data_IF_562759033491
#
_entry.id   IF_562759033491
#
_cell.length_a   1.000
_cell.length_b   1.000
_cell.length_c   1.000
_cell.angle_alpha   90.00
_cell.angle_beta   90.00
_cell.angle_gamma   90.00
#
_symmetry.space_group_name_H-M   'P 1'
#
loop_
_entity.id
_entity.type
_entity.pdbx_description
1 polymer ?
#
# COMPACT_ATOMS: atom_id res chain seq x y z
N UNK A 1 43.91 -31.47 -7.72
CA UNK A 1 43.51 -30.85 -6.91
C UNK A 1 43.21 -30.87 -6.84
N UNK A 2 43.52 -30.51 -6.88
CA UNK A 2 42.83 -29.94 -6.41
C UNK A 2 42.58 -29.76 -6.13
N UNK A 3 42.39 -30.12 -7.01
CA UNK A 3 41.70 -30.00 -6.58
C UNK A 3 40.72 -29.89 -6.11
N UNK A 4 39.89 -30.65 -6.93
CA UNK A 4 39.29 -30.05 -5.47
C UNK A 4 39.23 -29.70 -4.76
N UNK A 5 39.76 -29.48 -4.58
CA UNK A 5 39.85 -28.52 -3.61
C UNK A 5 40.10 -26.89 -4.06
N UNK A 6 39.61 -26.68 -4.78
CA UNK A 6 40.02 -25.78 -5.87
C UNK A 6 39.03 -24.61 -5.37
N UNK A 7 39.41 -23.14 -5.05
CA UNK A 7 38.16 -22.10 -4.89
C UNK A 7 37.94 -21.48 -6.36
N UNK A 8 37.17 -21.09 -5.81
CA UNK A 8 36.42 -19.80 -6.98
C UNK A 8 37.49 -19.07 -7.60
N UNK A 9 37.47 -18.86 -9.08
CA UNK A 9 38.09 -17.84 -9.96
C UNK A 9 37.82 -16.87 -9.73
N UNK A 10 38.29 -15.65 -9.95
CA UNK A 10 38.22 -14.37 -10.23
C UNK A 10 37.17 -14.04 -10.86
N UNK A 11 36.84 -14.65 -12.09
CA UNK A 11 36.00 -14.39 -13.13
C UNK A 11 34.81 -14.65 -12.24
N UNK A 12 34.55 -15.48 -11.54
CA UNK A 12 33.26 -16.80 -11.47
C UNK A 12 32.77 -15.62 -10.12
N UNK A 13 33.49 -15.09 -9.33
CA UNK A 13 33.16 -13.96 -8.05
C UNK A 13 32.83 -13.04 -9.25
N UNK A 14 33.31 -11.76 -9.89
CA UNK A 14 33.16 -10.86 -10.62
C UNK A 14 31.56 -11.39 -11.25
N UNK A 15 31.44 -11.94 -12.39
CA UNK A 15 30.39 -12.52 -12.66
C UNK A 15 28.79 -12.34 -11.49
N UNK A 16 29.21 -12.91 -10.38
CA UNK A 16 28.13 -13.49 -9.39
C UNK A 16 27.69 -11.85 -8.61
N UNK A 17 28.85 -10.82 -8.48
CA UNK A 17 28.53 -9.51 -7.98
C UNK A 17 28.05 -8.59 -8.68
N UNK A 18 28.08 -8.91 -10.38
CA UNK A 18 27.71 -8.11 -11.50
C UNK A 18 26.02 -8.67 -11.34
N UNK A 19 25.80 -9.78 -11.27
CA UNK A 19 24.53 -10.53 -11.69
C UNK A 19 23.38 -9.76 -10.29
N UNK A 20 24.14 -9.73 -9.14
CA UNK A 20 23.68 -9.15 -7.99
C UNK A 20 23.26 -7.89 -8.08
N UNK A 21 23.84 -7.00 -8.78
CA UNK A 21 23.88 -5.77 -8.80
C UNK A 21 23.50 -5.48 -9.89
N UNK A 22 22.95 -6.01 -11.25
CA UNK A 22 22.00 -5.97 -11.91
C UNK A 22 20.66 -5.98 -11.54
N UNK A 23 20.16 -7.46 -10.75
CA UNK A 23 18.97 -7.84 -9.91
C UNK A 23 18.96 -6.50 -9.55
N UNK A 24 19.54 -6.26 -8.30
CA UNK A 24 19.09 -5.07 -7.10
C UNK A 24 18.41 -4.44 -8.08
N UNK A 25 19.46 -3.23 -8.96
CA UNK A 25 18.91 -2.30 -9.52
C UNK A 25 17.38 -2.70 -9.86
N UNK A 26 16.87 -3.27 -10.79
CA UNK A 26 15.87 -3.87 -11.38
C UNK A 26 14.77 -4.08 -10.66
N UNK A 27 14.83 -4.67 -9.45
CA UNK A 27 14.46 -5.24 -8.13
C UNK A 27 14.10 -3.44 -7.31
N UNK A 28 14.38 -2.76 -7.34
CA UNK A 28 14.49 -1.26 -6.94
C UNK A 28 13.34 -0.80 -7.65
N UNK A 29 13.56 -0.40 -8.93
CA UNK A 29 12.76 0.28 -9.85
C UNK A 29 11.54 -0.42 -9.59
N UNK A 30 10.95 -1.40 -9.63
CA UNK A 30 10.23 -2.67 -9.94
C UNK A 30 9.42 -2.18 -8.58
N UNK A 31 9.88 -2.16 -7.51
CA UNK A 31 9.43 -1.73 -6.31
C UNK A 31 8.94 -0.59 -5.69
N UNK A 32 9.15 0.22 -6.37
CA UNK A 32 9.57 1.90 -6.55
C UNK A 32 7.83 1.64 -7.18
N UNK A 33 7.92 1.42 -8.32
CA UNK A 33 6.32 1.53 -8.89
C UNK A 33 5.25 0.62 -8.59
N UNK A 34 5.29 -0.40 -7.68
CA UNK A 34 4.79 -1.38 -7.24
C UNK A 34 4.05 -0.65 -5.48
N UNK A 35 5.05 -0.02 -5.24
CA UNK A 35 4.47 0.68 -3.94
C UNK A 35 3.74 2.23 -4.69
N UNK A 36 3.80 3.00 -5.71
CA UNK A 36 3.29 3.57 -5.79
C UNK A 36 1.53 3.25 -6.61
N UNK A 37 1.38 2.45 -7.17
CA UNK A 37 0.30 1.35 -7.58
C UNK A 37 -0.41 1.19 -6.09
N UNK A 38 0.13 0.54 -4.74
CA UNK A 38 -0.17 0.02 -3.47
C UNK A 38 -1.14 1.33 -3.26
N UNK A 39 0.02 2.38 -2.89
CA UNK A 39 -0.86 4.25 -2.51
C UNK A 39 -1.51 4.19 -3.01
N UNK A 40 -1.48 4.33 -4.34
CA UNK A 40 -3.01 4.52 -5.24
C UNK A 40 -4.26 3.82 -4.90
N UNK A 41 -3.94 2.35 -4.70
CA UNK A 41 -4.90 1.34 -4.58
C UNK A 41 -5.85 1.61 -3.25
N UNK A 42 -4.73 1.94 -2.19
CA UNK A 42 -5.37 2.04 -0.93
C UNK A 42 -6.15 3.73 -1.13
N UNK A 43 -6.15 4.77 -1.78
CA UNK A 43 -6.36 5.83 -1.73
C UNK A 43 -7.94 5.76 -2.54
N UNK A 44 -8.15 5.02 -3.64
CA UNK A 44 -9.19 4.50 -4.16
C UNK A 44 -9.88 3.53 -3.09
N UNK A 45 -9.73 3.09 -2.37
CA UNK A 45 -10.03 1.74 -1.46
C UNK A 45 -10.67 2.92 0.13
N UNK A 46 -9.87 3.70 -0.19
CA UNK A 46 -10.31 4.72 1.25
C UNK A 46 -11.37 5.43 0.92
N UNK A 47 -11.74 6.04 -0.50
CA UNK A 47 -12.81 7.17 -0.86
C UNK A 47 -13.84 6.38 -1.24
N UNK A 48 -13.91 4.89 -1.64
CA UNK A 48 -15.00 3.93 -1.71
C UNK A 48 -15.36 3.69 -0.35
N UNK A 49 -14.93 3.76 0.66
CA UNK A 49 -15.20 3.34 1.57
C UNK A 49 -15.96 4.42 2.47
N UNK A 50 -15.59 5.70 2.55
CA UNK A 50 -16.06 7.02 2.86
C UNK A 50 -17.31 7.04 2.31
N UNK A 51 -17.42 6.91 0.97
CA UNK A 51 -18.94 7.31 -0.41
C UNK A 51 -19.61 6.16 0.34
N UNK A 52 -19.31 5.05 0.47
CA UNK A 52 -20.57 3.85 0.92
C UNK A 52 -20.61 4.30 2.56
N UNK A 53 -20.08 5.19 3.35
CA UNK A 53 -20.48 5.06 4.38
C UNK A 53 -21.20 6.07 4.68
N UNK A 54 -20.80 7.61 4.01
CA UNK A 54 -22.10 8.73 3.44
C UNK A 54 -23.31 8.05 3.22
N UNK A 55 -23.39 7.15 2.08
CA UNK A 55 -24.63 6.61 1.84
C UNK A 55 -25.32 5.91 2.60
N UNK A 56 -24.86 5.57 3.07
CA UNK A 56 -25.75 4.75 4.37
C UNK A 56 -26.39 5.97 5.31
N UNK A 57 -25.26 6.60 5.83
CA UNK A 57 -25.92 7.82 6.91
C UNK A 57 -26.81 8.55 6.30
N UNK A 58 -26.67 8.86 5.01
CA UNK A 58 -27.91 9.76 4.03
C UNK A 58 -29.06 9.15 4.19
N UNK A 59 -29.24 7.65 3.80
CA UNK A 59 -30.26 6.50 4.33
C UNK A 59 -31.04 6.68 5.45
N UNK A 60 -30.00 6.74 5.70
CA UNK A 60 -30.67 6.38 7.70
C UNK A 60 -31.15 7.69 8.42
N UNK A 61 -30.50 9.21 7.81
CA UNK A 61 -30.87 10.58 8.67
C UNK A 61 -31.55 11.19 7.05
N UNK A 62 -31.19 11.11 6.40
CA UNK A 62 -31.63 11.55 5.27
C UNK A 62 -31.01 13.22 4.87
N UNK A 63 -29.78 13.21 5.34
CA UNK A 63 -29.09 14.36 4.82
C UNK A 63 -27.51 13.69 5.36
N UNK A 64 -26.33 14.09 4.88
CA UNK A 64 -24.80 14.47 4.63
C UNK A 64 -24.60 14.76 5.97
N UNK A 65 -23.45 13.95 6.88
CA UNK A 65 -23.16 14.75 7.91
C UNK A 65 -22.42 16.17 7.33
N UNK A 66 -21.85 17.16 8.51
CA UNK A 66 -20.97 18.16 8.72
C UNK A 66 -19.71 17.82 8.40
N UNK A 67 -19.36 18.77 7.61
CA UNK A 67 -18.06 18.63 7.33
C UNK A 67 -16.84 18.09 8.17
N UNK A 68 -17.27 18.78 9.42
CA UNK A 68 -16.38 18.76 11.01
C UNK A 68 -16.61 17.48 11.29
N UNK A 69 -17.81 17.12 10.76
CA UNK A 69 -18.05 15.69 11.69
C UNK A 69 -16.75 14.07 10.36
N UNK A 70 -16.50 14.61 9.69
CA UNK A 70 -15.91 13.65 8.45
C UNK A 70 -14.30 13.73 8.33
N UNK A 71 -13.46 14.19 9.77
CA UNK A 71 -11.89 14.31 9.66
C UNK A 71 -11.39 12.73 9.80
N UNK A 72 -10.08 12.97 9.25
CA UNK A 72 -9.68 11.85 9.24
C UNK A 72 -9.20 11.35 10.64
N UNK A 73 -9.60 10.18 11.19
CA UNK A 73 -9.64 9.08 12.62
C UNK A 73 -10.77 9.38 13.12
N UNK A 74 -11.84 10.18 12.73
CA UNK A 74 -13.01 10.79 13.36
C UNK A 74 -14.13 9.34 13.20
N UNK A 75 -15.23 9.35 14.37
CA UNK A 75 -16.04 8.05 13.97
C UNK A 75 -17.28 8.64 13.40
N UNK A 76 -17.65 8.21 12.33
CA UNK A 76 -18.93 8.59 11.35
C UNK A 76 -20.28 7.91 11.79
N UNK A 77 -20.60 8.54 12.27
CA UNK A 77 -22.09 7.92 13.87
C UNK A 77 -23.37 8.90 13.77
N UNK A 78 -24.25 7.90 13.60
CA UNK A 78 -25.52 8.98 14.16
C UNK A 78 -26.58 8.31 14.88
N UNK A 79 -27.67 9.07 15.83
CA UNK A 79 -28.47 8.06 16.23
C UNK A 79 -28.45 6.59 16.10
N UNK A 80 -28.75 6.49 14.90
CA UNK A 80 -29.04 5.14 14.47
C UNK A 80 -27.95 3.97 14.32
N UNK A 81 -26.59 4.22 14.46
CA UNK A 81 -25.73 3.70 14.04
C UNK A 81 -23.80 4.50 13.93
N UNK A 82 -23.23 3.58 13.42
CA UNK A 82 -22.11 3.59 13.00
C UNK A 82 -22.05 3.46 11.95
N UNK A 83 -21.63 4.38 11.18
CA UNK A 83 -21.32 3.47 9.59
C UNK A 83 -19.59 3.54 9.20
N UNK A 84 -18.61 4.56 10.19
CA UNK A 84 -17.22 4.26 10.03
C UNK A 84 -16.75 4.73 11.16
N UNK A 85 -15.72 3.41 11.39
CA UNK A 85 -15.49 3.57 12.94
C UNK A 85 -13.86 4.80 13.35
N UNK A 86 -13.20 4.81 12.20
CA UNK A 86 -12.25 5.78 11.59
C UNK A 86 -11.85 6.09 10.38
N UNK A 87 -12.85 7.29 9.96
CA UNK A 87 -12.41 7.89 8.62
C UNK A 87 -10.78 7.97 8.10
N UNK A 88 -10.88 7.21 7.01
CA UNK A 88 -9.51 6.91 6.62
C UNK A 88 -8.91 8.25 6.35
#
# INVERSE_FOLDING_TARGET
MNKNKEGFTLIELLVVIAIIGLLSTLSILALNSARARARDAKRIADVKQIQTALEMYYNDVGDYPATASVTPGSILSSTNGTYLRAVP
#
